data_IF_027348781268
#
_entry.id   IF_027348781268
#
_cell.length_a   1.000
_cell.length_b   1.000
_cell.length_c   1.000
_cell.angle_alpha   90.00
_cell.angle_beta   90.00
_cell.angle_gamma   90.00
#
_symmetry.space_group_name_H-M   'P 1'
#
loop_
_entity.id
_entity.type
_entity.pdbx_description
1 polymer ?
#
# COMPACT_ATOMS: atom_id res chain seq x y z
N UNK A 1 -67.54 39.62 36.75
CA UNK A 1 -66.00 38.92 37.28
C UNK A 1 -65.56 37.62 36.69
N UNK A 2 -66.88 36.71 36.16
CA UNK A 2 -66.98 35.57 36.01
C UNK A 2 -65.98 35.81 34.39
N UNK A 3 -66.83 36.54 33.29
CA UNK A 3 -66.29 36.68 31.99
C UNK A 3 -65.06 37.28 31.83
N UNK A 4 -64.02 37.93 32.55
CA UNK A 4 -63.30 38.14 32.46
C UNK A 4 -61.47 37.61 32.94
N UNK A 5 -62.29 36.64 33.64
CA UNK A 5 -61.48 35.55 34.18
C UNK A 5 -61.37 34.14 33.06
N UNK A 6 -62.56 34.17 32.46
CA UNK A 6 -62.72 33.44 31.39
C UNK A 6 -61.61 34.06 30.21
N UNK A 7 -61.78 35.34 29.70
CA UNK A 7 -60.56 35.80 29.00
C UNK A 7 -59.70 35.42 29.18
N UNK A 8 -59.47 35.65 30.47
CA UNK A 8 -57.82 35.54 30.70
C UNK A 8 -56.90 34.37 30.41
N UNK A 9 -57.86 33.54 30.70
CA UNK A 9 -57.54 31.78 30.46
C UNK A 9 -57.49 31.70 29.38
N UNK A 10 -58.46 32.12 28.43
CA UNK A 10 -58.22 31.96 26.89
C UNK A 10 -56.75 33.00 26.55
N UNK A 11 -56.57 33.68 26.63
CA UNK A 11 -55.92 34.39 26.39
C UNK A 11 -54.25 33.65 26.78
N UNK A 12 -54.37 33.40 28.12
CA UNK A 12 -52.77 32.49 28.50
C UNK A 12 -53.13 30.91 27.77
N UNK A 13 -54.27 30.57 27.45
CA UNK A 13 -54.10 29.00 26.50
C UNK A 13 -53.77 29.61 25.18
N UNK A 14 -54.17 30.58 24.80
CA UNK A 14 -53.20 31.27 23.19
C UNK A 14 -52.22 31.30 23.01
N UNK A 15 -51.51 32.19 24.06
CA UNK A 15 -49.97 32.33 24.70
C UNK A 15 -49.41 31.04 24.43
N UNK A 16 -49.55 29.96 25.27
CA UNK A 16 -48.88 28.47 25.29
C UNK A 16 -48.93 27.91 24.27
N UNK A 17 -49.88 28.16 23.42
CA UNK A 17 -50.29 27.38 21.97
C UNK A 17 -49.22 28.19 21.27
N UNK A 18 -49.27 29.82 21.02
CA UNK A 18 -47.87 30.34 20.41
C UNK A 18 -46.60 29.72 20.57
N UNK A 19 -46.09 29.71 22.35
CA UNK A 19 -45.09 28.94 22.25
C UNK A 19 -44.54 27.73 22.13
N UNK A 20 -45.70 26.84 22.14
CA UNK A 20 -45.61 25.32 21.66
C UNK A 20 -44.97 25.78 20.48
N UNK A 21 -45.67 26.14 19.64
CA UNK A 21 -45.52 26.16 17.88
C UNK A 21 -44.17 26.63 17.96
N UNK A 22 -43.23 28.29 18.51
CA UNK A 22 -41.91 28.56 18.70
C UNK A 22 -41.49 27.60 19.27
N UNK A 23 -41.42 26.46 20.06
CA UNK A 23 -40.77 26.18 20.62
C UNK A 23 -40.44 24.82 19.23
N UNK A 24 -41.30 23.97 19.08
CA UNK A 24 -41.70 23.26 17.72
C UNK A 24 -39.98 23.88 16.78
N UNK A 25 -40.86 24.81 15.96
CA UNK A 25 -39.89 25.21 15.00
C UNK A 25 -38.63 25.22 15.75
N UNK A 26 -37.95 26.00 16.84
CA UNK A 26 -36.57 25.79 17.26
C UNK A 26 -35.93 24.34 17.08
N UNK A 27 -37.00 23.58 17.79
CA UNK A 27 -36.58 21.99 17.87
C UNK A 27 -36.21 21.58 16.60
N UNK A 28 -37.04 22.19 15.55
CA UNK A 28 -37.01 21.92 14.07
C UNK A 28 -35.56 22.30 13.43
N UNK A 29 -35.39 23.36 13.57
CA UNK A 29 -34.65 24.14 13.52
C UNK A 29 -32.89 23.69 14.18
N UNK A 30 -32.75 22.95 15.37
CA UNK A 30 -31.86 22.60 16.10
C UNK A 30 -31.15 20.90 15.72
N UNK A 31 -32.57 20.35 14.90
CA UNK A 31 -32.50 18.95 14.37
C UNK A 31 -31.72 18.94 13.10
N UNK A 32 -32.34 20.20 12.29
CA UNK A 32 -31.21 20.48 11.09
C UNK A 32 -30.29 20.81 11.58
N UNK A 33 -29.81 21.72 12.07
CA UNK A 33 -28.37 22.07 12.56
C UNK A 33 -27.67 20.56 13.03
N UNK A 34 -28.31 19.71 13.75
CA UNK A 34 -27.20 18.83 14.11
C UNK A 34 -26.86 18.18 13.39
N UNK A 35 -27.79 17.59 12.36
CA UNK A 35 -27.20 16.89 10.99
C UNK A 35 -26.17 17.21 10.23
N UNK A 36 -26.52 18.66 9.84
CA UNK A 36 -25.53 19.16 9.45
C UNK A 36 -24.10 18.93 9.82
N UNK A 37 -24.25 19.16 11.16
CA UNK A 37 -22.73 18.95 11.74
C UNK A 37 -22.16 17.45 11.84
N UNK A 38 -23.14 16.76 11.89
CA UNK A 38 -22.68 15.10 11.43
C UNK A 38 -22.25 14.57 10.85
N UNK A 39 -22.88 15.06 9.59
CA UNK A 39 -22.84 15.03 8.17
C UNK A 39 -21.12 15.81 7.95
N UNK A 40 -20.79 17.14 8.66
CA UNK A 40 -19.58 17.51 8.44
C UNK A 40 -18.40 16.78 8.97
N UNK A 41 -18.63 16.66 10.22
CA UNK A 41 -17.88 15.63 11.26
C UNK A 41 -17.51 13.89 10.45
N UNK A 42 -18.82 13.28 9.95
CA UNK A 42 -18.26 11.91 9.56
C UNK A 42 -17.16 13.03 8.00
N UNK A 43 -17.75 13.65 7.10
CA UNK A 43 -17.09 13.94 5.68
C UNK A 43 -15.19 14.29 6.34
N UNK A 44 -15.26 15.05 7.25
CA UNK A 44 -13.90 14.96 7.38
C UNK A 44 -12.99 14.25 8.19
N UNK A 45 -14.11 13.06 8.78
CA UNK A 45 -12.92 11.71 9.27
C UNK A 45 -12.94 11.16 8.09
N UNK A 46 -13.65 11.09 7.35
CA UNK A 46 -13.85 9.89 6.05
C UNK A 46 -12.42 10.96 4.84
N UNK A 47 -12.20 11.92 4.93
CA UNK A 47 -11.24 12.64 4.25
C UNK A 47 -9.54 12.68 5.17
N UNK A 48 -9.67 12.77 6.32
CA UNK A 48 -8.60 11.95 7.54
C UNK A 48 -8.16 10.77 6.56
N UNK A 49 -8.75 9.57 6.87
CA UNK A 49 -8.56 8.37 6.91
C UNK A 49 -8.13 8.31 5.19
N UNK A 50 -8.75 9.23 4.37
CA UNK A 50 -8.40 8.94 2.99
C UNK A 50 -7.05 9.82 2.78
N UNK A 51 -6.93 10.70 3.15
CA UNK A 51 -5.32 11.34 3.59
C UNK A 51 -4.34 10.22 4.25
N UNK A 52 -4.67 9.61 5.23
CA UNK A 52 -3.60 8.65 5.96
C UNK A 52 -3.48 7.34 5.08
N UNK A 53 -4.24 7.20 4.28
CA UNK A 53 -4.04 5.91 3.56
C UNK A 53 -3.57 6.24 2.36
N UNK A 54 -3.28 6.99 1.82
CA UNK A 54 -2.48 7.66 1.00
C UNK A 54 -1.13 8.54 1.13
N UNK A 55 -1.10 8.68 2.39
CA UNK A 55 0.03 8.73 2.89
C UNK A 55 0.94 7.56 3.32
N UNK A 56 0.47 6.43 3.82
CA UNK A 56 0.93 5.30 3.95
C UNK A 56 1.28 4.46 2.96
N UNK A 57 0.07 4.44 1.56
CA UNK A 57 0.95 4.39 0.21
C UNK A 57 2.01 4.97 -0.76
N UNK A 58 2.14 6.37 -0.02
CA UNK A 58 3.09 7.10 -0.91
C UNK A 58 4.29 6.48 0.41
N UNK A 59 4.53 6.82 1.44
CA UNK A 59 5.73 6.38 2.00
C UNK A 59 5.55 5.11 1.56
N UNK A 60 5.30 3.52 1.70
CA UNK A 60 5.58 2.15 1.23
C UNK A 60 6.06 2.79 -0.27
N UNK A 61 5.82 3.78 -1.08
CA UNK A 61 6.15 3.66 -3.03
C UNK A 61 7.27 4.39 -2.63
N UNK A 62 7.55 4.98 -1.59
CA UNK A 62 9.44 6.28 -1.88
C UNK A 62 9.51 4.91 -1.40
N UNK A 63 9.74 3.71 0.27
CA UNK A 63 10.60 3.00 0.58
C UNK A 63 10.96 2.07 -0.44
N UNK A 64 9.98 1.54 -1.09
CA UNK A 64 10.66 0.64 -2.06
C UNK A 64 10.86 1.22 -3.18
N UNK A 65 10.94 2.34 -3.86
CA UNK A 65 11.95 2.94 -4.98
C UNK A 65 12.78 3.46 -4.28
N UNK A 66 13.44 3.52 -2.99
CA UNK A 66 14.34 4.19 -2.63
C UNK A 66 15.49 2.79 -2.23
N UNK A 67 14.95 1.30 -2.22
CA UNK A 67 15.43 0.12 -1.60
C UNK A 67 15.72 -0.35 -3.39
N UNK A 68 14.86 0.17 -4.78
CA UNK A 68 15.31 -0.10 -5.93
C UNK A 68 16.22 0.38 -6.45
N UNK A 69 16.33 1.88 -6.29
CA UNK A 69 17.71 2.79 -6.16
C UNK A 69 19.02 2.44 -5.68
N UNK A 70 19.01 2.19 -4.94
CA UNK A 70 20.12 1.56 -3.66
C UNK A 70 21.35 0.09 -4.49
N UNK A 71 19.85 -0.98 -4.62
CA UNK A 71 19.94 -1.87 -5.71
C UNK A 71 21.02 -1.76 -6.86
N UNK A 72 20.07 -0.62 -7.50
CA UNK A 72 20.43 0.00 -9.07
C UNK A 72 22.11 0.61 -8.90
N UNK A 73 21.84 1.33 -7.84
CA UNK A 73 23.29 2.14 -7.99
C UNK A 73 24.41 1.27 -7.76
N UNK A 74 24.53 -0.31 -6.95
CA UNK A 74 25.10 -1.19 -6.41
C UNK A 74 25.70 -1.89 -7.86
N UNK A 75 24.28 -2.36 -8.45
CA UNK A 75 24.22 -2.97 -9.36
C UNK A 75 25.57 -2.62 -10.31
N UNK A 76 25.52 -1.19 -11.08
CA UNK A 76 26.27 0.03 -11.94
C UNK A 76 27.36 -0.55 -11.22
N UNK A 77 28.02 -0.30 -10.31
CA UNK A 77 29.41 0.22 -9.63
C UNK A 77 30.15 -1.33 -9.94
N UNK A 78 28.90 -2.61 -9.00
CA UNK A 78 29.69 -3.68 -9.11
C UNK A 78 30.15 -4.55 -10.75
N UNK A 79 29.44 -3.77 -11.73
CA UNK A 79 28.85 -4.44 -12.53
C UNK A 79 29.85 -3.64 -13.76
N UNK A 80 30.11 -2.22 -13.60
CA UNK A 80 31.22 -1.40 -14.14
C UNK A 80 32.47 -1.73 -13.45
N UNK A 81 32.94 -2.13 -12.27
CA UNK A 81 34.31 -2.72 -11.74
C UNK A 81 34.60 -4.13 -12.25
N UNK A 82 33.68 -4.64 -12.26
CA UNK A 82 33.86 -6.06 -12.59
C UNK A 82 34.43 -5.92 -14.14
N UNK A 83 33.68 -5.39 -14.79
CA UNK A 83 33.84 -5.06 -16.48
C UNK A 83 35.19 -4.25 -16.92
N UNK A 84 35.26 -3.34 -15.77
CA UNK A 84 36.55 -2.82 -15.97
C UNK A 84 37.80 -3.13 -15.66
N UNK A 85 37.54 -4.67 -14.99
CA UNK A 85 38.74 -5.12 -14.07
C UNK A 85 39.18 -6.44 -15.48
N UNK A 86 38.13 -6.79 -16.31
CA UNK A 86 38.01 -7.52 -17.40
C UNK A 86 38.82 -7.14 -18.55
N UNK A 87 38.06 -6.05 -18.55
CA UNK A 87 38.76 -4.97 -19.65
C UNK A 87 40.48 -4.56 -19.39
N UNK A 88 40.17 -4.43 -18.20
CA UNK A 88 42.12 -4.12 -17.91
C UNK A 88 42.89 -5.87 -18.46
N UNK A 89 42.31 -6.70 -17.56
CA UNK A 89 43.37 -8.27 -18.04
C UNK A 89 43.31 -8.29 -19.35
N UNK A 90 42.56 -7.87 -20.27
CA UNK A 90 42.43 -8.21 -21.49
C UNK A 90 43.40 -7.25 -22.01
N UNK A 91 43.35 -6.32 -21.99
CA UNK A 91 44.69 -5.18 -22.25
C UNK A 91 46.25 -5.70 -21.59
N UNK A 92 46.17 -6.66 -20.68
CA UNK A 92 47.30 -7.08 -19.85
C UNK A 92 47.91 -8.20 -21.25
N UNK A 93 46.76 -8.93 -21.33
CA UNK A 93 46.81 -10.26 -22.26
C UNK A 93 47.61 -9.52 -23.69
N UNK A 94 46.73 -8.55 -24.07
CA UNK A 94 47.67 -7.41 -25.84
C UNK A 94 49.31 -7.34 -25.44
N UNK A 95 49.70 -6.81 -24.21
CA UNK A 95 50.83 -6.46 -23.95
C UNK A 95 51.49 -7.56 -24.44
N UNK A 96 51.19 -9.36 -23.48
CA UNK A 96 51.57 -9.96 -23.40
C UNK A 96 52.09 -10.76 -24.88
N UNK A 97 51.62 -10.38 -25.83
CA UNK A 97 51.70 -10.70 -27.27
C UNK A 97 52.23 -9.78 -28.35
N UNK A 98 53.76 -9.24 -28.17
CA UNK A 98 54.88 -8.77 -28.31
C UNK A 98 54.24 -7.28 -28.88
N UNK A 99 52.93 -6.80 -28.42
CA UNK A 99 52.78 -5.58 -28.67
C UNK A 99 53.64 -4.27 -28.30
N UNK A 100 54.48 -3.48 -29.33
CA UNK A 100 54.68 -2.27 -28.11
C UNK A 100 54.03 -1.48 -27.64
N UNK A 101 54.68 -1.52 -26.19
CA UNK A 101 54.29 -1.04 -25.16
C UNK A 101 53.38 0.24 -24.92
N UNK A 102 53.96 0.95 -26.20
CA UNK A 102 53.22 2.57 -26.20
C UNK A 102 51.68 1.91 -26.58
N UNK A 103 51.75 1.59 -28.04
CA UNK A 103 50.47 0.88 -28.77
C UNK A 103 49.58 0.43 -27.47
N UNK A 104 49.93 -0.56 -26.67
CA UNK A 104 49.31 -1.64 -25.52
C UNK A 104 48.66 -0.12 -24.42
N UNK A 105 49.39 0.78 -24.28
CA UNK A 105 48.60 1.57 -23.39
C UNK A 105 47.71 2.61 -24.00
N UNK A 106 48.01 2.95 -25.50
CA UNK A 106 46.72 3.57 -25.97
C UNK A 106 45.10 2.74 -25.84
N UNK A 107 45.52 1.00 -26.14
CA UNK A 107 44.26 -0.15 -26.57
C UNK A 107 43.71 -0.13 -24.99
N UNK A 108 44.77 -0.40 -23.91
CA UNK A 108 44.37 -0.52 -22.70
C UNK A 108 43.25 0.51 -22.18
N UNK A 109 43.09 1.56 -22.25
CA UNK A 109 42.08 2.79 -21.97
C UNK A 109 40.41 2.55 -22.52
N UNK A 110 40.46 2.32 -24.40
CA UNK A 110 39.54 1.97 -24.48
C UNK A 110 38.91 0.20 -24.27
N UNK A 111 39.68 -0.50 -23.87
CA UNK A 111 39.81 -1.78 -23.60
C UNK A 111 38.46 -1.85 -22.23
N UNK A 112 39.31 -1.01 -21.22
CA UNK A 112 38.80 -0.65 -20.03
C UNK A 112 37.38 -0.36 -19.94
N UNK A 113 37.15 0.97 -20.99
CA UNK A 113 36.02 1.65 -21.37
C UNK A 113 34.78 0.24 -21.79
N UNK A 114 34.82 -0.45 -22.40
CA UNK A 114 34.57 -1.01 -23.54
C UNK A 114 34.22 -2.26 -21.99
N UNK A 115 34.67 -2.67 -21.49
CA UNK A 115 34.86 -3.85 -20.54
C UNK A 115 33.82 -3.20 -19.68
N UNK A 116 33.96 -1.69 -18.86
CA UNK A 116 33.26 -1.83 -17.70
C UNK A 116 31.70 -1.19 -18.37
N UNK A 117 31.65 -0.68 -19.78
CA UNK A 117 30.34 -0.90 -20.08
C UNK A 117 29.71 -2.07 -20.50
N UNK A 118 30.27 -3.07 -21.17
CA UNK A 118 30.11 -4.52 -21.29
C UNK A 118 29.52 -4.84 -19.72
N UNK A 119 30.20 -4.76 -18.65
CA UNK A 119 29.94 -5.35 -17.47
C UNK A 119 28.77 -4.09 -17.07
N UNK A 120 28.11 -3.13 -16.89
CA UNK A 120 26.85 -2.04 -16.49
C UNK A 120 26.04 -3.05 -17.40
N UNK A 121 26.12 -3.04 -18.49
CA UNK A 121 24.79 -3.53 -19.74
C UNK A 121 24.44 -4.69 -18.91
N UNK A 122 25.46 -6.17 -19.10
CA UNK A 122 24.99 -6.94 -18.31
C UNK A 122 24.65 -7.19 -16.71
N UNK A 123 24.98 -6.58 -16.16
CA UNK A 123 24.41 -6.83 -14.68
C UNK A 123 23.08 -6.12 -14.98
N UNK A 124 22.50 -4.78 -15.39
CA UNK A 124 21.46 -4.20 -16.00
C UNK A 124 20.57 -4.94 -16.86
N UNK A 125 21.35 -5.83 -17.54
CA UNK A 125 19.74 -7.34 -18.39
C UNK A 125 19.63 -8.75 -17.33
N UNK A 126 20.83 -8.77 -16.65
CA UNK A 126 20.37 -9.80 -15.46
C UNK A 126 19.29 -9.37 -14.63
N UNK A 127 19.64 -8.06 -14.23
CA UNK A 127 18.37 -7.71 -13.13
C UNK A 127 17.04 -7.09 -14.00
N UNK A 128 17.27 -6.93 -15.02
CA UNK A 128 15.85 -6.80 -15.55
C UNK A 128 15.29 -8.27 -15.72
N UNK A 129 15.93 -9.02 -15.88
CA UNK A 129 15.61 -10.78 -16.02
C UNK A 129 15.25 -11.18 -15.08
N UNK A 130 15.62 -10.45 -13.19
CA UNK A 130 14.99 -10.75 -12.09
C UNK A 130 13.46 -10.61 -12.12
N UNK A 131 13.91 -8.87 -12.22
CA UNK A 131 12.70 -8.01 -12.48
C UNK A 131 11.36 -8.74 -12.83
N UNK A 132 11.56 -8.83 -14.51
CA UNK A 132 10.60 -9.96 -14.96
C UNK A 132 10.61 -11.00 -14.53
N UNK A 133 11.20 -11.95 -13.96
CA UNK A 133 10.85 -13.25 -13.27
C UNK A 133 9.96 -13.18 -12.18
N UNK A 134 10.49 -12.49 -11.20
CA UNK A 134 9.41 -11.47 -10.19
C UNK A 134 8.02 -11.34 -10.65
N UNK A 135 8.06 -10.44 -11.77
CA UNK A 135 6.84 -9.92 -11.96
C UNK A 135 5.99 -10.86 -12.60
N UNK A 136 6.35 -12.13 -13.75
CA UNK A 136 5.93 -12.92 -13.53
C UNK A 136 5.33 -14.23 -12.92
N UNK A 137 6.15 -14.23 -11.45
CA UNK A 137 5.75 -15.07 -10.43
C UNK A 137 4.64 -14.00 -9.72
N UNK A 138 4.29 -12.49 -9.53
CA UNK A 138 3.51 -12.04 -9.35
C UNK A 138 1.97 -12.08 -10.35
N UNK A 139 2.51 -12.04 -11.64
CA UNK A 139 1.51 -12.08 -12.37
C UNK A 139 0.69 -13.66 -12.59
N UNK A 140 1.21 -15.10 -12.01
CA UNK A 140 0.85 -15.99 -11.88
C UNK A 140 0.36 -16.69 -10.12
N UNK A 141 0.10 -15.55 -9.15
CA UNK A 141 -0.31 -16.54 -8.26
C UNK A 141 -2.25 -16.14 -7.76
N UNK A 142 -2.67 -15.65 -9.07
CA UNK A 142 -4.36 -15.40 -8.68
C UNK A 142 -4.85 -16.69 -9.96
N UNK A 143 -5.11 -17.14 -10.76
CA UNK A 143 -5.82 -17.00 -12.29
C UNK A 143 -6.12 -18.57 -11.69
N UNK A 144 -5.69 -19.71 -11.39
CA UNK A 144 -5.83 -21.26 -10.99
C UNK A 144 -6.47 -21.56 -9.73
N UNK A 145 -7.53 -20.84 -8.84
CA UNK A 145 -8.18 -21.14 -7.76
C UNK A 145 -9.81 -20.55 -8.37
N UNK A 146 -10.44 -20.47 -9.85
CA UNK A 146 -11.70 -20.48 -9.97
C UNK A 146 -11.95 -20.81 -11.58
N UNK A 147 -12.22 -22.09 -11.79
CA UNK A 147 -13.45 -22.94 -11.63
C UNK A 147 -13.23 -24.03 -11.54
N UNK A 148 -13.25 -24.97 -9.98
CA UNK A 148 -13.80 -25.98 -9.82
C UNK A 148 -15.48 -25.99 -9.30
N UNK A 149 -16.12 -26.62 -9.17
CA UNK A 149 -17.58 -26.63 -9.04
C UNK A 149 -17.61 -26.97 -7.58
N UNK A 150 -18.35 -26.27 -6.52
CA UNK A 150 -18.29 -26.82 -5.31
C UNK A 150 -18.03 -28.18 -4.58
N UNK A 151 -16.75 -28.41 -4.32
CA UNK A 151 -17.05 -30.03 -3.15
C UNK A 151 -17.91 -29.71 -2.71
N UNK A 152 -18.69 -30.98 -2.73
CA UNK A 152 -20.20 -30.86 -1.76
C UNK A 152 -19.49 -31.83 -0.41
N UNK A 153 -19.30 -30.05 0.41
CA UNK A 153 -18.50 -30.91 1.95
C UNK A 153 -19.49 -31.47 2.70
N UNK A 154 -19.43 -32.50 2.86
CA UNK A 154 -19.85 -33.66 3.60
C UNK A 154 -20.19 -32.97 5.39
N UNK A 155 -21.06 -32.94 5.61
CA UNK A 155 -21.12 -32.49 6.61
C UNK A 155 -20.01 -33.04 7.85
N UNK A 156 -19.41 -34.11 7.64
CA UNK A 156 -18.30 -34.53 8.54
C UNK A 156 -16.68 -33.48 8.84
N UNK A 157 -17.03 -32.93 7.69
CA UNK A 157 -16.11 -32.31 7.39
C UNK A 157 -15.70 -30.65 8.48
N UNK A 158 -17.01 -30.30 8.72
CA UNK A 158 -17.57 -29.51 9.50
C UNK A 158 -17.61 -29.66 10.62
N UNK A 159 -18.00 -30.58 10.80
CA UNK A 159 -17.94 -31.44 12.57
C UNK A 159 -16.75 -31.66 12.65
N UNK A 160 -15.66 -32.18 12.15
CA UNK A 160 -13.89 -32.27 12.63
C UNK A 160 -13.70 -31.06 13.03
N UNK A 161 -14.03 -30.05 12.35
CA UNK A 161 -13.08 -28.48 12.18
C UNK A 161 -13.82 -27.88 13.50
N UNK A 162 -15.03 -28.14 13.70
CA UNK A 162 -15.79 -27.86 15.10
C UNK A 162 -15.51 -28.21 15.91
N UNK A 163 -14.94 -29.45 16.40
CA UNK A 163 -15.22 -30.67 17.52
C UNK A 163 -13.36 -30.16 17.43
N UNK A 164 -12.12 -29.54 16.97
CA UNK A 164 -10.76 -29.21 17.40
C UNK A 164 -10.68 -27.92 17.75
N UNK A 165 -11.98 -27.04 17.16
CA UNK A 165 -11.97 -25.68 17.85
C UNK A 165 -12.31 -25.60 19.48
N UNK A 166 -13.21 -26.55 19.13
CA UNK A 166 -14.04 -26.42 20.87
C UNK A 166 -13.17 -26.98 21.58
N UNK A 167 -12.15 -28.58 21.57
CA UNK A 167 -11.10 -28.69 22.19
C UNK A 167 -9.96 -27.74 22.51
N UNK A 168 -9.30 -27.39 21.51
CA UNK A 168 -8.44 -25.91 21.73
C UNK A 168 -9.54 -25.48 22.94
N UNK A 169 -10.59 -24.16 23.00
CA UNK A 169 -11.39 -23.25 24.02
C UNK A 169 -11.53 -24.45 25.28
N UNK A 170 -11.32 -25.56 25.39
CA UNK A 170 -11.61 -26.45 26.25
C UNK A 170 -10.19 -26.64 27.09
N UNK A 171 -9.15 -26.96 26.54
CA UNK A 171 -7.54 -27.29 26.91
C UNK A 171 -7.39 -25.62 27.58
N UNK A 172 -7.89 -24.49 26.69
CA UNK A 172 -7.11 -23.46 26.89
C UNK A 172 -7.80 -22.96 28.64
N UNK A 173 -9.60 -23.33 28.67
CA UNK A 173 -9.98 -23.06 29.72
C UNK A 173 -9.78 -24.03 30.92
N UNK A 174 -9.40 -25.26 31.13
CA UNK A 174 -8.59 -25.86 32.22
C UNK A 174 -7.44 -25.61 32.79
N UNK A 175 -6.35 -24.64 31.71
CA UNK A 175 -5.22 -24.34 32.25
C UNK A 175 -5.38 -22.96 32.65
N UNK A 176 -6.44 -22.61 32.78
CA UNK A 176 -6.86 -20.72 33.67
C UNK A 176 -6.67 -21.29 35.29
#
# INVERSE_FOLDING_TARGET
MASLMEAELIHQRDVAKEMVHELRRQVEALQKREGVIEQRALTAELRRHQFEMTLKRCKHRIDTLEANLRHHVVSILLGGLLGAFFGWLMGICLVMIDTPPFVAFFLMGPFVLCGAMVGIAAGLARRQQKLLAQSKRMQYPVFKKSILPAPKRSALGTAIVCAKEVSYALYSYIRS
#
